data_IF_427634834482
#
_entry.id   IF_427634834482
#
_cell.length_a   1.000
_cell.length_b   1.000
_cell.length_c   1.000
_cell.angle_alpha   90.00
_cell.angle_beta   90.00
_cell.angle_gamma   90.00
#
_symmetry.space_group_name_H-M   'P 1'
#
loop_
_entity.id
_entity.type
_entity.pdbx_description
1 polymer ?
#
# COMPACT_ATOMS: atom_id res chain seq x y z
N UNK A 1 13.46 -21.47 16.11
CA UNK A 1 13.06 -22.56 15.74
C UNK A 1 11.04 -22.08 15.12
N UNK A 2 10.81 -22.03 14.42
CA UNK A 2 9.17 -21.48 14.30
C UNK A 2 8.44 -23.24 14.34
N UNK A 3 7.76 -22.70 15.69
CA UNK A 3 7.04 -23.94 15.86
C UNK A 3 6.13 -24.12 14.79
N UNK A 4 5.53 -24.83 14.03
CA UNK A 4 4.86 -25.03 13.25
C UNK A 4 3.09 -25.55 13.90
N UNK A 5 3.24 -25.48 15.05
CA UNK A 5 1.75 -26.03 15.74
C UNK A 5 1.02 -25.03 16.07
N UNK A 6 1.66 -24.09 15.73
CA UNK A 6 1.09 -22.64 15.64
C UNK A 6 -0.10 -22.55 14.59
N UNK A 7 -0.83 -23.32 13.88
CA UNK A 7 -1.72 -22.40 12.66
C UNK A 7 -2.93 -22.86 13.20
N UNK A 8 -3.61 -21.54 13.17
CA UNK A 8 -5.03 -21.29 13.32
C UNK A 8 -5.49 -21.41 14.93
N UNK A 9 -4.38 -21.28 15.87
CA UNK A 9 -5.00 -20.83 16.93
C UNK A 9 -4.02 -19.16 18.13
N UNK A 10 -3.17 -18.79 16.56
CA UNK A 10 -2.17 -17.96 16.82
C UNK A 10 -2.41 -16.51 16.65
N UNK A 11 -3.59 -16.17 16.12
CA UNK A 11 -4.08 -14.88 15.67
C UNK A 11 -4.29 -14.36 16.81
N UNK A 12 -4.95 -15.23 18.16
CA UNK A 12 -5.49 -14.83 19.43
C UNK A 12 -4.00 -14.27 20.33
N UNK A 13 -3.44 -15.25 19.97
CA UNK A 13 -1.97 -15.51 20.94
C UNK A 13 -1.19 -14.28 20.65
N UNK A 14 -1.31 -13.86 19.72
CA UNK A 14 0.13 -12.51 19.03
C UNK A 14 -1.07 -11.16 19.61
N UNK A 15 -2.04 -10.99 19.28
CA UNK A 15 -2.70 -9.65 19.43
C UNK A 15 -3.19 -9.64 21.01
N UNK A 16 -3.12 -10.67 21.79
CA UNK A 16 -3.51 -10.49 23.31
C UNK A 16 -2.44 -10.00 24.07
N UNK A 17 -2.86 -8.90 25.19
CA UNK A 17 -1.53 -8.28 25.40
C UNK A 17 -0.90 -9.58 26.51
N UNK A 18 0.11 -9.07 26.74
CA UNK A 18 0.97 -10.28 27.68
C UNK A 18 0.58 -10.62 28.87
N UNK A 19 -0.19 -9.55 29.63
CA UNK A 19 -0.75 -10.14 30.79
C UNK A 19 -1.95 -10.74 30.65
N UNK A 20 -2.44 -10.71 29.26
CA UNK A 20 -3.59 -11.91 29.32
C UNK A 20 -3.17 -13.27 28.76
N UNK A 21 -1.41 -13.21 28.57
CA UNK A 21 -0.67 -14.62 28.10
C UNK A 21 -0.94 -14.40 25.92
N UNK A 22 -0.65 -13.37 25.29
CA UNK A 22 -0.19 -12.87 24.42
C UNK A 22 0.86 -12.51 24.31
N UNK A 23 1.39 -12.30 22.89
CA UNK A 23 2.44 -11.47 22.53
C UNK A 23 2.51 -10.10 22.63
N UNK A 24 1.90 -9.69 22.82
CA UNK A 24 1.39 -7.88 22.81
C UNK A 24 1.91 -7.53 21.58
N UNK A 25 1.34 -8.19 20.39
CA UNK A 25 1.78 -7.32 19.18
C UNK A 25 0.95 -6.36 18.84
N UNK A 26 0.57 -5.21 18.63
CA UNK A 26 -0.03 -4.35 18.73
C UNK A 26 -0.77 -4.10 16.99
N UNK A 27 0.69 -4.22 16.10
CA UNK A 27 0.27 -4.42 14.12
C UNK A 27 0.47 -5.80 13.73
N UNK A 28 -0.31 -6.05 12.84
CA UNK A 28 -0.28 -6.94 12.06
C UNK A 28 -0.14 -6.62 10.47
N UNK A 29 0.66 -7.32 9.91
CA UNK A 29 1.01 -6.69 7.95
C UNK A 29 -0.06 -7.64 7.27
N UNK A 30 -0.75 -6.44 6.70
CA UNK A 30 -1.84 -7.16 5.61
C UNK A 30 -1.19 -7.68 4.06
N UNK A 31 -0.91 -8.91 4.09
CA UNK A 31 -0.01 -9.60 3.60
C UNK A 31 -1.07 -9.69 2.21
N UNK A 32 -2.50 -9.96 2.70
CA UNK A 32 -4.09 -10.15 1.71
C UNK A 32 -4.31 -8.74 0.68
N UNK A 33 -4.32 -7.76 1.42
CA UNK A 33 -4.04 -6.30 0.72
C UNK A 33 -2.57 -6.31 0.06
N UNK A 34 -1.76 -6.13 0.20
CA UNK A 34 -0.52 -6.86 -0.71
C UNK A 34 -0.26 -7.58 -1.58
N UNK A 35 -0.89 -8.71 -1.49
CA UNK A 35 -1.12 -9.70 -2.74
C UNK A 35 -2.12 -9.06 -3.66
N UNK A 36 -2.87 -8.51 -3.15
CA UNK A 36 -4.45 -7.63 -4.07
C UNK A 36 -3.89 -6.50 -5.21
N UNK A 37 -2.79 -5.79 -3.85
CA UNK A 37 -2.62 -4.60 -4.82
C UNK A 37 -1.52 -5.36 -5.96
N UNK A 38 -0.51 -5.90 -5.33
CA UNK A 38 0.27 -6.55 -6.86
C UNK A 38 -0.15 -6.99 -7.86
N UNK A 39 -0.85 -8.11 -7.47
CA UNK A 39 -1.70 -8.54 -8.87
C UNK A 39 -2.31 -7.30 -9.44
N UNK A 40 -3.24 -6.33 -8.75
CA UNK A 40 -3.48 -5.24 -9.76
C UNK A 40 -3.41 -4.63 -10.47
N UNK A 41 -1.47 -3.89 -9.81
CA UNK A 41 -0.88 -3.03 -10.22
C UNK A 41 -0.06 -4.08 -11.51
N UNK A 42 0.09 -5.38 -11.61
CA UNK A 42 1.00 -6.07 -12.41
C UNK A 42 -0.10 -5.97 -13.87
N UNK A 43 -0.69 -5.94 -13.81
CA UNK A 43 -1.97 -5.83 -15.02
C UNK A 43 -2.02 -4.62 -15.79
N UNK A 44 -1.86 -4.82 -17.24
CA UNK A 44 -2.10 -3.98 -17.99
C UNK A 44 -3.00 -2.98 -17.77
N UNK A 45 -3.01 -1.96 -17.77
CA UNK A 45 -4.47 -1.09 -17.48
C UNK A 45 -6.01 -1.45 -18.13
N UNK A 46 -5.96 -1.91 -19.34
CA UNK A 46 -6.94 -2.03 -20.03
C UNK A 46 -7.79 -2.88 -18.98
N UNK A 47 -7.00 -4.19 -18.57
CA UNK A 47 -7.49 -5.47 -17.87
C UNK A 47 -8.01 -4.96 -16.52
N UNK A 48 -7.40 -4.18 -16.23
CA UNK A 48 -7.92 -3.47 -14.66
C UNK A 48 -9.73 -3.51 -14.15
N UNK A 49 -10.26 -3.47 -15.21
CA UNK A 49 -11.42 -2.44 -15.22
C UNK A 49 -12.18 -4.35 -14.84
N UNK A 50 -11.40 -5.56 -14.44
CA UNK A 50 -12.36 -6.86 -14.54
C UNK A 50 -11.66 -7.26 -13.18
N UNK A 51 -10.89 -6.35 -12.52
CA UNK A 51 -10.14 -6.96 -11.48
C UNK A 51 -10.17 -5.34 -10.41
N UNK A 52 -11.66 -5.07 -10.61
CA UNK A 52 -11.72 -3.46 -9.35
C UNK A 52 -11.62 -4.35 -8.23
N UNK A 53 -12.15 -5.20 -7.63
CA UNK A 53 -12.03 -5.79 -6.63
C UNK A 53 -11.14 -6.20 -5.77
N UNK A 54 -10.15 -6.65 -6.48
CA UNK A 54 -8.11 -6.16 -5.65
C UNK A 54 -8.68 -5.13 -5.01
N UNK A 55 -8.92 -4.02 -5.39
CA UNK A 55 -8.16 -2.66 -4.58
C UNK A 55 -9.59 -2.41 -3.91
N UNK A 56 -10.65 -3.33 -3.83
CA UNK A 56 -11.72 -2.64 -3.04
C UNK A 56 -12.43 -3.54 -1.74
N UNK A 57 -11.69 -4.99 -2.49
CA UNK A 57 -12.06 -5.73 -1.08
C UNK A 57 -11.48 -5.74 0.14
N UNK A 58 -10.21 -5.40 0.21
CA UNK A 58 -9.71 -5.25 1.22
C UNK A 58 -10.52 -4.43 2.32
N UNK A 59 -10.92 -3.29 2.19
CA UNK A 59 -11.70 -2.34 3.22
C UNK A 59 -13.27 -3.36 4.06
N UNK A 60 -13.51 -4.75 3.51
CA UNK A 60 -14.08 -5.26 4.22
C UNK A 60 -13.97 -5.78 5.56
N UNK A 61 -12.50 -6.33 5.52
CA UNK A 61 -11.43 -7.06 6.34
C UNK A 61 -10.76 -6.12 7.08
N UNK A 62 -10.49 -4.77 6.73
CA UNK A 62 -9.32 -3.57 7.15
C UNK A 62 -9.93 -3.74 8.60
N UNK A 63 -11.27 -3.39 9.35
CA UNK A 63 -11.18 -2.83 11.05
C UNK A 63 -11.20 -4.20 11.48
N UNK A 64 -10.75 -5.47 10.85
CA UNK A 64 -11.33 -6.62 11.98
C UNK A 64 -9.65 -6.50 13.18
N UNK A 65 -8.90 -6.18 12.70
CA UNK A 65 -7.54 -5.82 13.27
C UNK A 65 -6.66 -4.42 12.58
N UNK A 66 -5.81 -4.41 13.65
CA UNK A 66 -4.60 -2.99 13.20
C UNK A 66 -3.63 -3.38 13.03
N UNK A 67 -4.13 -3.28 11.30
CA UNK A 67 -3.16 -3.60 9.98
C UNK A 67 -2.17 -2.74 9.91
N UNK A 68 -0.96 -2.65 9.31
CA UNK A 68 -0.36 -2.32 8.63
C UNK A 68 0.03 -2.69 7.01
N UNK A 69 0.32 -1.97 6.45
CA UNK A 69 0.20 -2.18 5.26
C UNK A 69 1.13 -2.46 4.25
N UNK A 70 2.07 -3.46 4.23
CA UNK A 70 3.11 -3.56 4.29
C UNK A 70 3.49 -4.33 2.51
N UNK A 71 4.55 -3.22 1.88
CA UNK A 71 5.48 -3.70 0.80
C UNK A 71 6.98 -4.20 1.38
N UNK A 72 6.93 -5.42 1.59
CA UNK A 72 8.12 -5.97 2.45
C UNK A 72 9.01 -6.60 1.70
N UNK A 73 10.35 -6.65 2.32
CA UNK A 73 11.76 -7.51 1.21
C UNK A 73 10.77 -8.70 0.69
N UNK A 74 9.87 -9.51 1.14
CA UNK A 74 9.55 -10.88 0.61
C UNK A 74 9.31 -10.74 -0.90
N UNK A 75 8.92 -9.33 -1.03
CA UNK A 75 8.74 -9.19 -2.59
C UNK A 75 9.40 -8.30 -3.62
N UNK A 76 10.45 -8.65 -3.17
CA UNK A 76 11.80 -7.89 -3.57
C UNK A 76 13.12 -8.76 -3.60
N UNK A 77 12.69 -10.09 -2.92
CA UNK A 77 13.61 -11.04 -2.73
C UNK A 77 14.22 -11.14 -4.26
N UNK A 78 15.58 -12.49 -4.39
CA UNK A 78 16.07 -12.58 -5.57
C UNK A 78 14.96 -13.95 -5.99
N UNK A 79 14.76 -13.39 -7.75
CA UNK A 79 13.91 -14.35 -8.26
C UNK A 79 12.32 -13.62 -8.50
N UNK A 80 11.87 -12.70 -7.70
CA UNK A 80 10.37 -11.78 -7.38
C UNK A 80 10.38 -10.84 -8.15
N UNK A 81 12.06 -10.02 -8.27
CA UNK A 81 12.18 -8.96 -9.51
C UNK A 81 12.05 -7.28 -8.07
N UNK A 82 11.76 -6.28 -8.65
CA UNK A 82 12.06 -5.32 -7.53
C UNK A 82 10.49 -4.63 -7.76
N UNK A 83 9.64 -3.41 -7.04
CA UNK A 83 9.02 -3.42 -7.48
C UNK A 83 8.25 -2.28 -8.55
N UNK A 84 9.34 -1.57 -9.21
CA UNK A 84 9.19 -1.01 -10.20
C UNK A 84 9.26 -2.28 -11.49
N UNK A 85 10.23 -3.21 -11.34
CA UNK A 85 10.04 -3.90 -12.36
C UNK A 85 8.23 -5.08 -12.69
N UNK A 86 7.71 -5.09 -11.64
CA UNK A 86 6.41 -5.74 -11.54
C UNK A 86 5.36 -5.05 -12.79
N UNK A 87 5.86 -2.92 -12.12
CA UNK A 87 4.93 -2.68 -13.18
C UNK A 87 4.67 -2.34 -14.83
N UNK A 88 3.59 -2.77 -16.02
CA UNK A 88 3.44 -3.05 -17.01
C UNK A 88 3.60 -1.84 -17.87
N UNK A 89 4.36 -1.35 -18.76
CA UNK A 89 4.06 -1.15 -19.88
C UNK A 89 5.74 -0.37 -20.09
N UNK A 90 6.10 0.56 -20.89
CA UNK A 90 7.30 1.00 -20.74
C UNK A 90 7.65 2.27 -19.42
N UNK A 91 9.16 2.32 -19.26
CA UNK A 91 9.89 3.23 -18.02
C UNK A 91 9.14 4.26 -17.76
N UNK A 92 8.22 4.99 -18.69
CA UNK A 92 7.58 5.89 -18.00
C UNK A 92 6.24 5.52 -16.98
N UNK A 93 5.44 4.33 -17.83
CA UNK A 93 4.34 3.84 -17.80
C UNK A 93 4.54 2.94 -16.14
N UNK A 94 5.26 2.71 -15.85
CA UNK A 94 6.25 1.90 -14.59
C UNK A 94 6.35 2.86 -13.79
N UNK A 95 6.95 4.00 -13.88
CA UNK A 95 6.94 4.95 -12.71
C UNK A 95 5.75 5.51 -12.25
N UNK A 96 4.98 5.89 -13.25
CA UNK A 96 3.63 6.34 -13.02
C UNK A 96 2.35 5.37 -12.21
N UNK A 97 2.38 4.23 -13.05
CA UNK A 97 1.94 3.14 -12.10
C UNK A 97 2.58 2.92 -10.50
N UNK A 98 3.73 3.10 -10.31
CA UNK A 98 4.37 2.76 -8.89
C UNK A 98 3.89 4.22 -7.93
N UNK A 99 3.48 5.25 -8.84
CA UNK A 99 3.66 6.38 -8.04
C UNK A 99 2.17 6.38 -7.89
N UNK A 100 1.10 5.65 -8.36
CA UNK A 100 -0.20 5.45 -8.07
C UNK A 100 -0.50 4.57 -7.41
N UNK A 101 0.00 3.59 -7.20
CA UNK A 101 0.23 2.46 -6.03
C UNK A 101 0.93 2.64 -4.65
N UNK A 102 2.04 4.04 -4.53
CA UNK A 102 2.74 4.38 -3.64
C UNK A 102 1.00 5.40 -2.97
N UNK A 103 0.73 6.28 -3.75
CA UNK A 103 0.08 7.12 -3.10
C UNK A 103 -1.65 6.68 -3.10
N UNK A 104 -2.23 5.63 -3.49
CA UNK A 104 -3.20 4.61 -3.23
C UNK A 104 -2.83 4.07 -1.52
N UNK A 105 -1.59 3.79 -1.29
CA UNK A 105 -1.33 2.77 -0.52
C UNK A 105 -1.45 4.10 1.16
N UNK A 106 -0.70 5.06 0.65
CA UNK A 106 -0.71 6.25 1.99
C UNK A 106 -1.95 6.72 1.93
N UNK A 107 -2.74 6.99 1.23
CA UNK A 107 -4.58 7.03 1.46
C UNK A 107 -5.41 6.34 2.45
N UNK A 108 -4.94 4.74 1.58
CA UNK A 108 -5.79 3.49 2.21
C UNK A 108 -5.87 3.55 3.80
N UNK A 109 -6.90 3.19 4.48
CA UNK A 109 -6.62 2.95 5.69
C UNK A 109 -5.38 2.14 6.62
N UNK A 110 -4.49 1.91 7.71
CA UNK A 110 -3.78 0.80 8.01
C UNK A 110 -2.68 1.88 7.88
N UNK A 111 -1.84 1.26 9.24
CA UNK A 111 0.00 2.10 8.97
C UNK A 111 0.66 1.43 8.06
N UNK A 112 1.29 2.32 7.10
CA UNK A 112 2.01 2.03 5.99
C UNK A 112 3.53 1.59 6.62
N UNK A 113 4.36 0.56 5.61
CA UNK A 113 5.56 0.09 5.56
C UNK A 113 5.77 -0.27 4.39
N UNK A 114 6.94 0.36 3.91
CA UNK A 114 7.98 0.18 2.49
C UNK A 114 9.39 -0.27 2.49
N UNK A 115 9.79 -1.23 1.79
CA UNK A 115 11.01 -1.99 2.51
C UNK A 115 12.45 -0.83 1.48
N UNK A 116 13.21 -1.04 1.99
CA UNK A 116 14.41 0.43 1.46
C UNK A 116 14.69 -0.09 -0.01
N UNK A 117 14.65 1.05 -0.52
CA UNK A 117 14.79 1.19 -1.86
C UNK A 117 13.16 1.78 -2.30
N UNK A 118 12.32 1.07 -2.19
CA UNK A 118 10.89 1.52 -2.68
C UNK A 118 10.99 2.63 -3.26
N UNK A 119 11.40 3.80 -1.97
CA UNK A 119 11.04 5.32 -2.25
C UNK A 119 12.29 6.00 -2.88
N UNK A 120 13.14 5.22 -3.73
CA UNK A 120 13.46 6.08 -4.71
C UNK A 120 13.48 4.75 -6.14
N UNK A 121 12.68 3.79 -5.93
CA UNK A 121 12.39 3.21 -7.26
C UNK A 121 13.35 2.32 -7.61
N UNK A 122 14.09 1.47 -6.27
CA UNK A 122 15.02 0.58 -6.81
C UNK A 122 15.19 -0.35 -7.60
N UNK A 123 16.18 -0.52 -9.08
CA UNK A 123 16.08 -1.62 -9.86
C UNK A 123 16.36 -3.03 -9.86
N UNK A 124 17.40 -2.72 -9.08
CA UNK A 124 17.81 -4.32 -8.66
C UNK A 124 17.23 -5.11 -7.41
N UNK A 125 16.97 -6.68 -7.26
CA UNK A 125 16.40 -7.59 -6.40
C UNK A 125 17.44 -6.80 -5.18
N UNK A 126 16.74 -7.11 -3.59
CA UNK A 126 17.45 -7.17 -2.47
C UNK A 126 18.55 -8.07 -2.26
N UNK A 127 19.70 -7.40 -2.23
CA UNK A 127 20.91 -8.23 -2.05
C UNK A 127 21.48 -7.66 -0.48
N UNK A 128 21.33 -8.80 0.52
CA UNK A 128 22.05 -8.56 1.53
C UNK A 128 23.69 -8.17 1.92
N UNK A 129 24.32 -8.30 0.61
CA UNK A 129 25.69 -8.64 0.54
C UNK A 129 25.72 -7.26 -0.42
N UNK A 130 25.36 -6.18 -0.99
CA UNK A 130 25.25 -5.14 -1.35
C UNK A 130 24.37 -3.96 -1.00
N UNK A 131 24.89 -3.01 -1.44
CA UNK A 131 24.81 -1.30 -0.87
C UNK A 131 23.40 -1.15 -2.07
N UNK A 132 22.46 -0.45 -1.68
CA UNK A 132 21.17 0.39 -2.56
C UNK A 132 21.98 1.07 -3.70
N UNK A 133 21.12 1.16 -4.91
CA UNK A 133 21.63 1.83 -5.88
C UNK A 133 21.71 3.24 -5.85
N UNK A 134 22.01 3.88 -5.05
CA UNK A 134 22.11 5.24 -4.70
C UNK A 134 22.24 6.08 -5.86
N UNK A 135 23.20 5.55 -6.92
CA UNK A 135 23.94 6.08 -8.06
C UNK A 135 21.81 6.71 -8.93
N UNK A 136 20.94 5.63 -8.71
CA UNK A 136 20.16 5.89 -9.61
C UNK A 136 19.00 7.81 -9.20
N UNK A 137 19.67 8.16 -8.14
CA UNK A 137 19.35 9.29 -7.51
C UNK A 137 19.76 11.00 -8.70
N UNK A 138 20.06 10.05 -9.49
CA UNK A 138 21.20 11.00 -10.24
C UNK A 138 19.89 11.22 -11.63
N UNK A 139 18.86 10.30 -11.52
CA UNK A 139 17.89 10.19 -12.86
C UNK A 139 17.01 11.05 -12.27
N UNK A 140 15.92 11.87 -12.87
CA UNK A 140 15.16 12.46 -12.95
C UNK A 140 13.98 11.47 -12.28
N UNK A 141 13.50 10.42 -13.39
CA UNK A 141 12.51 9.34 -12.52
C UNK A 141 12.49 9.22 -11.08
N UNK A 142 13.67 8.30 -10.78
CA UNK A 142 13.84 8.12 -9.58
C UNK A 142 13.81 9.07 -8.65
N UNK A 143 14.35 10.44 -8.63
CA UNK A 143 13.99 11.70 -7.93
C UNK A 143 12.76 12.11 -8.08
N UNK A 144 11.78 11.83 -8.70
CA UNK A 144 10.18 11.42 -9.04
C UNK A 144 9.62 10.78 -7.95
N UNK A 145 10.50 10.02 -7.84
CA UNK A 145 9.47 8.62 -6.87
C UNK A 145 9.91 9.21 -5.28
N UNK A 146 11.15 9.84 -5.42
CA UNK A 146 11.70 9.98 -4.06
C UNK A 146 10.90 11.32 -3.63
N UNK A 147 10.88 12.27 -4.32
CA UNK A 147 9.91 13.39 -3.77
C UNK A 147 8.19 13.48 -3.34
N UNK A 148 7.79 12.36 -4.42
CA UNK A 148 6.33 11.86 -4.29
C UNK A 148 6.26 11.24 -2.74
N UNK A 149 7.24 10.23 -2.48
CA UNK A 149 7.23 10.22 -0.94
C UNK A 149 7.43 10.92 0.10
N UNK A 150 8.31 11.59 0.06
CA UNK A 150 8.68 12.50 0.66
C UNK A 150 7.26 13.67 0.84
N UNK A 151 6.65 13.72 0.04
CA UNK A 151 5.49 14.91 -0.04
C UNK A 151 3.80 13.56 0.63
N UNK A 152 4.27 12.97 0.11
CA UNK A 152 2.93 12.22 1.01
C UNK A 152 3.66 11.70 2.49
N UNK A 153 4.57 11.82 2.59
CA UNK A 153 5.05 11.82 4.13
C UNK A 153 4.62 13.06 4.83
N UNK A 154 4.62 14.13 4.14
CA UNK A 154 4.49 15.27 4.67
C UNK A 154 3.09 15.50 5.03
N UNK A 155 2.11 15.12 3.90
CA UNK A 155 0.63 14.91 3.55
C UNK A 155 0.17 14.16 5.08
N UNK A 156 0.71 13.17 5.27
CA UNK A 156 0.31 12.32 5.68
C UNK A 156 0.43 12.72 7.90
N UNK A 157 1.70 13.23 7.83
CA UNK A 157 1.81 13.87 9.10
C UNK A 157 0.97 15.05 9.28
N UNK A 158 0.82 15.78 8.01
CA UNK A 158 -0.50 17.30 8.22
C UNK A 158 -1.49 16.75 8.44
N UNK A 159 -2.05 15.67 8.01
CA UNK A 159 -3.55 15.32 7.82
C UNK A 159 -4.13 14.25 8.75
N UNK A 160 -4.39 14.89 9.99
CA UNK A 160 -4.96 13.35 10.92
C UNK A 160 -6.02 12.63 10.09
N UNK A 161 -6.74 12.83 9.17
CA UNK A 161 -7.95 12.29 8.81
C UNK A 161 -7.47 10.86 7.95
N UNK A 162 -6.10 11.23 7.67
CA UNK A 162 -5.21 9.69 7.03
C UNK A 162 -4.58 8.78 8.23
N UNK A 163 -4.59 9.07 9.28
CA UNK A 163 -3.96 8.45 10.40
C UNK A 163 -4.75 8.19 11.75
N UNK A 164 -5.41 9.06 12.39
CA UNK A 164 -5.72 8.94 13.25
C UNK A 164 -6.87 7.70 13.36
N UNK A 165 -7.61 7.66 13.33
CA UNK A 165 -9.08 6.88 12.28
C UNK A 165 -8.60 5.20 12.04
N UNK A 166 -7.43 5.33 11.02
CA UNK A 166 -6.98 3.76 10.73
C UNK A 166 -7.39 2.67 10.93
N UNK A 167 -7.61 2.67 12.52
CA UNK A 167 -8.89 1.31 12.40
C UNK A 167 -10.07 1.25 12.86
N UNK A 168 -10.63 2.45 12.64
CA UNK A 168 -12.33 2.68 13.14
C UNK A 168 -12.58 2.87 11.87
N UNK A 169 -14.11 2.36 11.35
CA UNK A 169 -14.51 2.50 10.10
C UNK A 169 -15.39 3.54 10.35
N UNK A 170 -15.58 4.13 10.46
CA UNK A 170 -15.91 5.87 10.60
C UNK A 170 -14.63 7.01 9.98
N UNK A 171 -13.33 5.73 9.96
CA UNK A 171 -12.09 6.75 9.13
C UNK A 171 -12.16 6.59 8.03
N UNK A 172 -13.05 5.84 7.45
CA UNK A 172 -13.33 5.57 6.07
C UNK A 172 -14.97 5.80 5.64
N UNK A 173 -14.56 5.86 4.25
CA UNK A 173 -16.01 5.90 3.36
C UNK A 173 -15.96 6.23 1.66
N UNK A 174 -15.97 5.19 0.93
CA UNK A 174 -16.73 5.20 -0.14
C UNK A 174 -17.61 6.10 -0.79
N UNK A 175 -17.01 7.07 -2.16
CA UNK A 175 -17.92 7.61 -2.17
C UNK A 175 -18.27 6.99 -3.66
N UNK A 176 -17.31 6.49 -4.48
CA UNK A 176 -17.50 5.26 -5.25
C UNK A 176 -16.88 4.45 -5.26
N UNK A 177 -16.95 3.81 -5.74
CA UNK A 177 -15.79 2.49 -5.81
C UNK A 177 -16.17 1.44 -7.06
N UNK A 178 -17.58 1.63 -8.17
CA UNK A 178 -18.15 0.80 -9.08
C UNK A 178 -17.68 1.01 -9.94
N UNK A 179 -16.90 2.18 -10.64
CA UNK A 179 -16.78 2.46 -11.68
C UNK A 179 -15.58 1.87 -12.40
N UNK A 180 -15.79 0.20 -12.66
CA UNK A 180 -15.05 -0.57 -13.25
C UNK A 180 -14.40 -0.15 -14.35
N UNK A 181 -15.56 0.38 -15.61
CA UNK A 181 -15.05 1.04 -16.94
C UNK A 181 -13.98 1.40 -17.00
N UNK A 182 -13.73 2.39 -16.10
CA UNK A 182 -12.56 3.55 -16.14
C UNK A 182 -11.53 3.36 -14.97
N UNK A 183 -11.65 2.34 -14.19
CA UNK A 183 -10.51 1.96 -13.48
C UNK A 183 -10.49 3.34 -12.46
N UNK A 184 -11.43 3.95 -11.92
CA UNK A 184 -11.50 5.13 -11.12
C UNK A 184 -12.15 4.84 -9.61
N UNK A 185 -11.42 5.33 -8.73
CA UNK A 185 -12.09 4.81 -7.39
C UNK A 185 -12.36 6.18 -6.74
N UNK A 186 -13.19 6.56 -5.91
CA UNK A 186 -12.97 7.73 -5.18
C UNK A 186 -13.48 7.57 -3.20
N UNK A 187 -13.10 7.74 -2.42
CA UNK A 187 -13.54 7.77 -1.23
C UNK A 187 -12.96 8.70 -0.35
N UNK A 188 -13.80 8.59 1.07
CA UNK A 188 -13.39 9.85 2.11
C UNK A 188 -12.50 9.28 3.02
N UNK A 189 -11.35 9.91 3.63
CA UNK A 189 -11.17 9.82 4.60
C UNK A 189 -11.60 10.98 5.49
N UNK A 190 -11.33 10.59 7.17
CA UNK A 190 -12.00 11.15 8.12
C UNK A 190 -11.38 11.17 8.97
N UNK A 191 -11.51 12.16 10.20
CA UNK A 191 -11.27 12.70 11.55
C UNK A 191 -12.18 12.64 12.23
N UNK A 192 -12.62 11.56 13.04
CA UNK A 192 -14.10 11.82 14.21
C UNK A 192 -13.73 12.52 15.48
N UNK A 193 -12.30 13.23 15.56
CA UNK A 193 -11.76 14.48 16.76
C UNK A 193 -12.48 15.15 16.20
N UNK A 194 -11.55 16.03 14.97
CA UNK A 194 -12.16 17.30 14.39
C UNK A 194 -13.47 17.39 13.36
N UNK A 195 -13.61 16.41 12.82
CA UNK A 195 -14.54 16.27 11.63
C UNK A 195 -13.96 16.45 10.42
N UNK A 196 -12.63 16.67 10.21
CA UNK A 196 -12.22 17.07 9.24
C UNK A 196 -12.31 15.85 8.31
N UNK A 197 -12.34 16.23 7.04
CA UNK A 197 -11.95 14.97 6.10
C UNK A 197 -11.35 15.35 4.75
N UNK A 198 -11.10 14.49 4.14
CA UNK A 198 -10.20 14.61 2.37
C UNK A 198 -11.00 13.52 1.59
N UNK A 199 -11.21 13.83 0.88
CA UNK A 199 -11.61 13.47 -0.37
C UNK A 199 -10.57 12.70 -1.73
N UNK A 200 -9.90 11.69 -1.62
CA UNK A 200 -9.43 11.09 -2.32
C UNK A 200 -10.00 10.30 -3.67
N UNK A 201 -9.69 10.95 -5.07
CA UNK A 201 -9.79 10.12 -6.23
C UNK A 201 -8.75 9.39 -6.95
N UNK A 202 -8.88 8.27 -7.31
CA UNK A 202 -7.25 7.64 -8.02
C UNK A 202 -8.49 7.09 -9.33
N UNK A 203 -7.25 7.27 -9.90
CA UNK A 203 -7.93 7.07 -11.85
C UNK A 203 -5.94 6.13 -11.43
N UNK A 204 -6.69 4.59 -12.33
CA UNK A 204 -5.45 3.62 -12.28
C UNK A 204 -5.56 3.30 -14.15
N UNK A 205 -5.41 4.48 -14.73
CA UNK A 205 -5.60 4.07 -16.08
C UNK A 205 -4.80 5.39 -16.63
N UNK A 206 -4.19 5.26 -17.77
CA UNK A 206 -3.42 6.87 -18.43
C UNK A 206 -4.54 7.57 -19.31
N UNK A 207 -6.07 6.87 -19.39
CA UNK A 207 -6.68 7.77 -19.84
C UNK A 207 -7.43 9.00 -18.83
N UNK A 208 -7.51 10.39 -19.15
CA UNK A 208 -8.33 11.36 -18.92
C UNK A 208 -9.84 11.00 -18.80
N UNK A 209 -10.79 10.89 -17.82
CA UNK A 209 -11.62 11.32 -18.08
C UNK A 209 -12.44 12.22 -17.04
N UNK A 210 -13.48 12.56 -17.79
CA UNK A 210 -14.20 13.65 -17.58
C UNK A 210 -15.33 13.79 -17.34
#
# INVERSE_FOLDING_TARGET
>A
AIDVRLVGSEMCIRDRPTDSGGLGFNLKWNMGWMHDMLDYFELDPWFRQFHQNNITFSIWYTYTENFMLALSHDEVVHGKSHLLHKMPGDDWQKYANTRALLSYMWTHPGKKTIFMGMEFGQRAEWNVWGDLQWDLLNYEPHKGIQRLVDDLNVLYKAEPALWRDDFDQFGFQWIDCNDNRHSVISFMRRESASGTWLVVVANFTPQSHS
#
